data_IF_038443697821
#
_entry.id   IF_038443697821
#
_cell.length_a   1.000
_cell.length_b   1.000
_cell.length_c   1.000
_cell.angle_alpha   90.00
_cell.angle_beta   90.00
_cell.angle_gamma   90.00
#
_symmetry.space_group_name_H-M   'P 1'
#
loop_
_entity.id
_entity.type
_entity.pdbx_description
1 polymer ?
#
# COMPACT_ATOMS: atom_id res chain seq x y z
N UNK A 1 1.05 14.32 -3.73
CA UNK A 1 1.43 13.58 -2.63
C UNK A 1 0.21 13.69 -1.64
N UNK A 2 -0.27 12.95 -0.95
CA UNK A 2 -1.10 13.32 0.48
C UNK A 2 0.31 13.69 1.56
N UNK A 3 0.08 14.98 1.97
CA UNK A 3 1.02 15.06 3.19
C UNK A 3 -0.03 14.12 4.36
N UNK A 4 0.99 13.93 5.40
CA UNK A 4 0.50 12.85 6.17
C UNK A 4 1.24 13.07 7.20
N UNK A 5 0.62 13.61 8.48
CA UNK A 5 1.53 14.15 9.55
C UNK A 5 2.29 13.02 10.46
N UNK A 6 3.73 13.25 10.42
CA UNK A 6 4.67 12.44 10.96
C UNK A 6 5.17 11.23 9.92
N UNK A 7 4.92 11.34 8.67
CA UNK A 7 5.36 10.34 7.93
C UNK A 7 5.87 10.83 6.49
N UNK A 8 7.39 10.91 6.39
CA UNK A 8 8.14 11.45 5.35
C UNK A 8 7.76 10.89 3.79
N UNK A 9 7.05 9.53 3.77
CA UNK A 9 7.13 8.50 3.08
C UNK A 9 5.45 8.36 2.74
N UNK A 10 5.56 8.22 1.15
CA UNK A 10 4.36 7.18 0.69
C UNK A 10 4.35 6.66 -0.22
N UNK A 11 4.04 5.29 -0.77
CA UNK A 11 4.65 4.73 -2.08
C UNK A 11 3.96 5.71 -3.40
N UNK A 12 5.00 5.58 -4.31
CA UNK A 12 4.56 6.38 -5.17
C UNK A 12 2.65 5.24 -6.43
N UNK A 13 2.97 4.64 -5.98
CA UNK A 13 1.87 3.97 -6.92
C UNK A 13 0.37 5.23 -5.65
N UNK A 14 0.50 5.33 -4.85
CA UNK A 14 -0.69 5.99 -4.52
C UNK A 14 -1.02 7.40 -5.13
N UNK A 15 -0.01 7.85 -6.28
CA UNK A 15 -0.43 8.81 -6.87
C UNK A 15 -0.74 8.56 -8.22
N UNK A 16 -0.20 7.64 -8.40
CA UNK A 16 -0.80 6.85 -9.91
C UNK A 16 -1.82 6.38 -9.90
N UNK A 17 -2.22 5.85 -9.22
CA UNK A 17 -3.54 5.06 -8.60
C UNK A 17 -4.55 6.26 -8.73
N UNK A 18 -4.10 8.10 -8.20
CA UNK A 18 -5.25 8.44 -7.93
C UNK A 18 -5.19 9.71 -9.63
N UNK A 19 -4.11 9.37 -10.48
CA UNK A 19 -4.59 10.03 -11.59
C UNK A 19 -5.01 9.38 -12.60
N UNK A 20 -4.98 7.63 -12.69
CA UNK A 20 -5.71 7.18 -13.24
C UNK A 20 -7.41 6.97 -13.04
N UNK A 21 -7.72 7.67 -11.85
CA UNK A 21 -9.35 8.05 -11.59
C UNK A 21 -10.09 8.94 -12.52
N UNK A 22 -9.22 9.68 -12.91
CA UNK A 22 -10.02 10.50 -14.39
C UNK A 22 -9.01 10.71 -14.97
N UNK A 23 -7.94 9.99 -15.81
CA UNK A 23 -7.26 9.91 -17.08
C UNK A 23 -6.62 8.78 -17.13
N UNK A 24 -6.39 8.56 -18.41
CA UNK A 24 -6.08 6.94 -19.04
C UNK A 24 -4.51 7.06 -19.01
N UNK A 25 -3.65 6.49 -18.30
CA UNK A 25 -1.94 6.31 -18.25
C UNK A 25 -1.81 5.83 -19.39
N UNK A 26 -1.26 6.73 -19.92
CA UNK A 26 -0.20 6.35 -21.38
C UNK A 26 1.16 5.82 -21.26
N UNK A 27 1.76 4.26 -21.36
CA UNK A 27 3.05 4.55 -21.52
C UNK A 27 3.64 4.94 -22.71
N UNK A 28 4.53 5.21 -22.40
CA UNK A 28 5.58 6.45 -23.47
C UNK A 28 6.75 4.71 -23.89
N UNK A 29 6.90 4.55 -25.20
CA UNK A 29 7.81 3.27 -25.26
C UNK A 29 9.51 3.58 -25.31
N UNK A 30 9.97 4.88 -24.34
CA UNK A 30 11.00 5.09 -24.72
C UNK A 30 11.81 5.23 -23.20
N UNK A 31 13.26 5.02 -23.51
CA UNK A 31 14.37 5.00 -22.19
C UNK A 31 14.03 6.34 -21.45
N UNK A 32 13.67 7.05 -20.77
CA UNK A 32 13.99 8.44 -20.27
C UNK A 32 15.14 8.66 -19.15
N UNK A 33 15.07 7.50 -18.51
CA UNK A 33 16.49 7.16 -17.65
C UNK A 33 16.84 5.91 -17.09
N UNK A 34 17.99 5.78 -17.17
CA UNK A 34 18.72 4.10 -16.32
C UNK A 34 19.03 4.76 -14.98
N UNK A 35 18.23 4.11 -14.08
CA UNK A 35 18.66 4.52 -12.52
C UNK A 35 19.53 2.96 -12.09
N UNK A 36 20.43 3.18 -10.92
CA UNK A 36 21.03 1.91 -10.26
C UNK A 36 20.34 2.23 -9.34
N UNK A 37 20.09 0.86 -8.28
CA UNK A 37 20.11 0.42 -7.22
C UNK A 37 20.89 0.37 -5.99
N UNK A 38 21.11 1.68 -5.24
CA UNK A 38 22.15 1.88 -4.35
C UNK A 38 21.63 1.28 -3.00
N UNK A 39 23.01 1.12 -2.37
CA UNK A 39 22.48 0.35 -0.71
C UNK A 39 21.35 1.44 0.29
N UNK A 40 21.44 2.19 0.12
CA UNK A 40 20.76 3.18 0.98
C UNK A 40 19.17 3.90 0.37
N UNK A 41 19.19 2.92 -0.96
CA UNK A 41 17.78 3.57 -1.90
C UNK A 41 17.00 2.70 -0.73
N UNK A 42 15.52 3.73 -1.27
CA UNK A 42 13.97 3.25 -1.11
C UNK A 42 14.12 1.65 -1.22
N UNK A 43 14.16 0.93 -2.26
CA UNK A 43 14.12 -0.47 -2.71
C UNK A 43 14.79 -1.32 -1.59
N UNK A 44 16.21 -0.71 -0.86
CA UNK A 44 16.67 -1.32 0.12
C UNK A 44 16.46 -1.52 1.80
N UNK A 45 15.47 -0.16 1.62
CA UNK A 45 14.99 -0.08 2.67
C UNK A 45 13.59 -0.44 3.01
N UNK A 46 12.83 -0.87 2.19
CA UNK A 46 10.96 -1.08 2.17
C UNK A 46 10.68 -1.27 3.63
N UNK A 47 10.99 -2.62 3.95
CA UNK A 47 10.57 -2.91 5.54
C UNK A 47 11.12 -1.46 6.49
N UNK A 48 11.55 -0.99 6.69
CA UNK A 48 11.61 -0.05 7.44
C UNK A 48 10.44 1.02 6.94
N UNK A 49 10.64 1.52 5.77
CA UNK A 49 9.65 2.95 5.39
C UNK A 49 8.30 1.77 5.84
N UNK A 50 7.91 0.53 5.67
CA UNK A 50 6.79 0.49 6.35
C UNK A 50 6.64 0.67 7.77
N UNK A 51 7.56 0.82 8.60
CA UNK A 51 7.40 0.91 9.59
C UNK A 51 7.57 2.37 10.61
N UNK A 52 8.21 3.34 9.43
CA UNK A 52 8.11 4.73 9.46
C UNK A 52 7.25 5.46 8.40
N UNK A 53 6.23 4.99 8.03
CA UNK A 53 5.08 5.06 7.44
C UNK A 53 3.90 4.84 7.20
N UNK A 54 3.25 3.95 7.81
CA UNK A 54 2.20 2.69 8.46
C UNK A 54 1.00 3.30 7.50
N UNK A 55 1.11 4.51 7.44
CA UNK A 55 -0.32 5.48 6.91
C UNK A 55 -0.15 5.42 5.40
N UNK A 56 1.05 6.08 4.90
CA UNK A 56 1.21 5.71 3.69
C UNK A 56 1.09 4.54 3.13
N UNK A 57 1.67 3.01 3.72
CA UNK A 57 1.20 1.85 3.21
C UNK A 57 -0.13 1.49 3.16
N UNK A 58 -1.02 1.99 4.53
CA UNK A 58 -2.42 1.49 4.63
C UNK A 58 -2.87 1.98 3.56
N UNK A 59 -3.09 3.06 2.83
CA UNK A 59 -3.66 3.82 2.12
C UNK A 59 -3.37 3.03 0.42
N UNK A 60 -2.25 2.63 0.17
CA UNK A 60 -1.40 1.93 -0.87
C UNK A 60 -2.26 0.47 -0.79
N UNK A 61 -2.48 -0.25 0.31
CA UNK A 61 -2.73 -1.37 0.63
C UNK A 61 -4.68 -1.30 0.28
N UNK A 62 -5.06 -0.30 0.59
CA UNK A 62 -6.30 0.09 0.48
C UNK A 62 -6.64 0.21 -1.03
N UNK A 63 -6.16 0.96 -2.01
CA UNK A 63 -6.22 0.83 -2.88
C UNK A 63 -5.90 -0.37 -3.90
N UNK A 64 -4.68 -1.05 -3.51
CA UNK A 64 -4.46 -2.30 -4.15
C UNK A 64 -6.07 -3.11 -4.55
N UNK A 65 -6.13 -3.53 -3.19
CA UNK A 65 -7.57 -3.99 -2.47
C UNK A 65 -8.73 -4.35 -3.14
N UNK A 66 -8.32 -2.52 -3.67
CA UNK A 66 -10.29 -2.30 -4.04
C UNK A 66 -9.42 -2.72 -5.92
N UNK A 67 -8.55 -1.95 -6.26
CA UNK A 67 -8.43 -2.02 -7.52
C UNK A 67 -8.06 -3.58 -8.75
N UNK A 68 -7.06 -4.32 -7.72
CA UNK A 68 -6.77 -5.79 -8.28
C UNK A 68 -7.62 -6.38 -8.64
N UNK A 69 -7.01 -7.27 -10.12
CA UNK A 69 -8.45 -8.18 -10.21
C UNK A 69 -8.79 -9.77 -9.18
N UNK A 70 -9.23 -10.50 -9.25
CA UNK A 70 -9.61 -11.70 -7.91
C UNK A 70 -8.49 -12.51 -7.98
N UNK A 71 -7.83 -12.32 -7.23
CA UNK A 71 -6.34 -13.56 -7.44
C UNK A 71 -5.89 -13.43 -5.80
N UNK A 72 -4.90 -14.31 -5.63
CA UNK A 72 -4.52 -14.63 -4.30
C UNK A 72 -3.62 -12.95 -4.33
N UNK A 73 -3.16 -12.66 -4.77
CA UNK A 73 -2.51 -10.99 -4.51
C UNK A 73 -3.79 -10.09 -4.24
N UNK A 74 -4.72 -10.21 -4.77
CA UNK A 74 -5.84 -9.56 -4.09
C UNK A 74 -5.90 -9.59 -2.42
N UNK A 75 -6.37 -11.25 -2.02
CA UNK A 75 -6.14 -11.42 -0.72
C UNK A 75 -5.22 -11.05 0.10
N UNK A 76 -3.95 -10.92 -0.80
CA UNK A 76 -2.76 -10.41 0.35
C UNK A 76 -3.01 -8.56 0.54
N UNK A 77 -3.15 -7.84 -0.95
CA UNK A 77 -3.78 -6.74 -0.20
C UNK A 77 -4.85 -6.57 0.87
N UNK A 78 -5.84 -7.50 0.77
CA UNK A 78 -6.71 -6.74 1.98
C UNK A 78 -6.26 -7.50 3.16
N UNK A 79 -5.33 -8.63 3.09
CA UNK A 79 -4.34 -8.72 4.75
C UNK A 79 -3.45 -7.75 4.95
N UNK A 80 -2.94 -7.07 4.42
CA UNK A 80 -2.31 -6.10 4.85
C UNK A 80 -2.37 -4.80 4.90
N UNK A 81 -3.97 -4.75 4.58
CA UNK A 81 -4.69 -3.55 4.88
C UNK A 81 -5.01 -3.63 6.03
N UNK A 82 -5.72 -4.66 6.58
CA UNK A 82 -6.37 -5.18 8.09
C UNK A 82 -5.27 -5.07 8.73
N UNK A 83 -3.91 -5.16 8.43
CA UNK A 83 -2.69 -5.28 9.35
C UNK A 83 -1.66 -4.17 9.34
N UNK A 84 -1.58 -3.05 8.53
CA UNK A 84 -1.75 -1.81 8.62
C UNK A 84 -3.10 -1.13 9.63
N UNK A 85 -4.10 -1.22 9.36
CA UNK A 85 -5.55 -0.91 10.13
C UNK A 85 -5.42 -0.67 11.58
N UNK A 86 -4.65 -1.38 12.33
CA UNK A 86 -4.15 -0.91 13.33
C UNK A 86 -3.17 -0.14 13.90
N UNK A 87 -2.24 0.59 13.58
CA UNK A 87 -1.21 1.51 13.52
C UNK A 87 -1.41 2.37 12.18
N UNK A 88 -1.99 2.58 11.26
CA UNK A 88 -2.05 3.89 10.80
C UNK A 88 -3.26 5.16 10.90
N UNK A 89 -2.84 5.94 11.12
CA UNK A 89 -3.66 7.65 11.31
C UNK A 89 -5.21 7.21 11.70
N UNK A 90 -5.91 7.34 12.45
CA UNK A 90 -7.30 7.36 12.91
C UNK A 90 -8.52 7.79 11.82
N UNK A 91 -7.58 8.75 11.47
CA UNK A 91 -8.36 9.77 10.42
C UNK A 91 -8.43 8.92 8.97
N UNK A 92 -7.52 8.23 8.56
CA UNK A 92 -7.45 7.24 7.09
C UNK A 92 -8.47 6.48 7.78
N UNK A 93 -8.00 5.42 8.67
CA UNK A 93 -8.65 4.23 9.01
C UNK A 93 -10.26 4.41 9.18
N UNK A 94 -10.88 5.45 9.36
CA UNK A 94 -11.91 6.10 9.25
C UNK A 94 -12.75 5.90 8.12
N UNK A 95 -12.16 6.72 7.08
CA UNK A 95 -12.52 7.41 5.97
C UNK A 95 -12.37 5.94 5.17
N UNK A 96 -11.12 5.51 4.88
CA UNK A 96 -10.94 4.41 3.81
C UNK A 96 -11.30 2.69 4.28
N UNK A 97 -12.57 2.21 4.45
CA UNK A 97 -13.12 0.88 4.90
C UNK A 97 -13.18 0.47 3.37
N UNK A 98 -12.78 -1.01 3.72
CA UNK A 98 -12.83 -1.59 2.21
C UNK A 98 -14.48 -2.53 2.79
N UNK A 99 -14.74 -3.43 1.55
CA UNK A 99 -15.84 -3.82 1.68
C UNK A 99 -16.08 -5.18 2.91
N UNK A 100 -17.24 -5.38 3.49
CA UNK A 100 -16.91 -6.87 4.27
C UNK A 100 -16.56 -8.07 3.29
N UNK A 101 -16.75 -8.21 2.10
CA UNK A 101 -16.44 -9.49 1.59
C UNK A 101 -14.88 -9.65 2.07
N UNK A 102 -14.25 -8.22 1.42
CA UNK A 102 -12.51 -8.21 1.19
C UNK A 102 -11.92 -8.18 2.81
N UNK A 103 -12.72 -8.02 3.94
CA UNK A 103 -12.22 -7.80 5.04
C UNK A 103 -12.01 -9.29 5.56
N UNK A 104 -13.49 -10.03 5.12
CA UNK A 104 -13.38 -11.53 5.30
C UNK A 104 -12.36 -12.09 5.34
N UNK A 105 -12.67 -12.09 3.80
CA UNK A 105 -11.14 -12.79 2.76
C UNK A 105 -9.90 -12.46 3.44
N UNK A 106 -9.61 -11.57 3.55
CA UNK A 106 -8.17 -11.03 4.23
C UNK A 106 -7.79 -11.17 5.77
N UNK A 107 -8.93 -11.74 6.30
CA UNK A 107 -8.63 -11.74 7.52
C UNK A 107 -7.93 -13.04 7.87
N UNK A 108 -8.31 -13.93 7.50
CA UNK A 108 -6.92 -14.88 7.57
C UNK A 108 -5.44 -14.70 7.01
N UNK A 109 -5.27 -14.42 5.80
CA UNK A 109 -3.62 -13.93 6.13
C UNK A 109 -3.37 -12.70 6.87
N UNK A 110 -4.13 -11.91 7.70
CA UNK A 110 -3.63 -10.96 8.70
C UNK A 110 -3.31 -11.68 9.60
N UNK A 111 -3.95 -12.63 10.15
CA UNK A 111 -3.54 -13.66 11.04
C UNK A 111 -2.27 -14.13 10.86
N UNK A 112 -2.36 -14.93 10.12
CA UNK A 112 -1.23 -16.30 10.03
C UNK A 112 0.44 -14.72 9.57
N UNK A 113 -0.03 -13.22 8.91
CA UNK A 113 1.02 -12.49 8.86
C UNK A 113 2.19 -12.41 10.58
N UNK A 114 0.79 -11.82 11.35
CA UNK A 114 0.72 -11.80 12.45
C UNK A 114 1.72 -12.98 13.79
N UNK A 115 1.41 -13.81 13.13
CA UNK A 115 2.20 -15.19 13.80
C UNK A 115 3.29 -14.89 13.73
N UNK A 116 3.52 -14.64 12.53
CA UNK A 116 5.31 -14.42 11.96
C UNK A 116 5.52 -13.72 12.38
N UNK A 117 5.18 -12.47 13.31
CA UNK A 117 5.93 -11.67 13.99
C UNK A 117 5.71 -10.29 12.36
N UNK A 118 5.11 -10.55 11.29
CA UNK A 118 5.09 -9.25 10.91
C UNK A 118 4.63 -8.41 10.86
N UNK A 119 4.67 -7.08 11.32
CA UNK A 119 4.08 -6.17 12.84
C UNK A 119 2.66 -5.60 11.54
#
# INVERSE_FOLDING_TARGET
FPEIEGEKYVPEDVIYDRIDEGHIFRVLPEILTVCELVEEGYTARAEDLRREAPTGWYIYYYQRALSWPASLMKLKFASHYLRFRRIADRKYVREMKLPLHLVIAGAPGCALLALRGKL
#
